data_IF_203102625857
#
_entry.id   IF_203102625857
#
_cell.length_a   1.000
_cell.length_b   1.000
_cell.length_c   1.000
_cell.angle_alpha   90.00
_cell.angle_beta   90.00
_cell.angle_gamma   90.00
#
_symmetry.space_group_name_H-M   'P 1'
#
loop_
_entity.id
_entity.type
_entity.pdbx_description
1 polymer ?
#
# COMPACT_ATOMS: atom_id res chain seq x y z
N UNK A 1 -27.68 0.70 -26.13
CA UNK A 1 -27.08 1.30 -25.41
C UNK A 1 -27.04 0.72 -24.14
N UNK A 2 -25.68 0.55 -23.79
CA UNK A 2 -25.33 -0.31 -22.64
C UNK A 2 -25.51 0.41 -21.59
N UNK A 3 -26.47 0.94 -20.72
CA UNK A 3 -26.47 1.70 -19.39
C UNK A 3 -24.72 1.78 -19.04
N UNK A 4 -24.45 3.12 -18.64
CA UNK A 4 -23.34 3.66 -18.17
C UNK A 4 -23.72 2.91 -16.48
N UNK A 5 -22.94 1.97 -16.13
CA UNK A 5 -23.33 1.23 -14.48
C UNK A 5 -22.81 2.75 -13.51
N UNK A 6 -23.51 2.96 -12.77
CA UNK A 6 -23.52 4.07 -11.41
C UNK A 6 -22.48 3.19 -10.83
N UNK A 7 -21.41 4.43 -10.07
CA UNK A 7 -20.64 3.86 -9.21
C UNK A 7 -20.92 3.21 -7.92
N UNK A 8 -22.47 2.95 -7.54
CA UNK A 8 -22.98 2.13 -6.40
C UNK A 8 -23.12 0.96 -7.38
N UNK A 9 -23.78 0.81 -8.55
CA UNK A 9 -23.62 -0.62 -9.14
C UNK A 9 -22.41 -1.41 -9.58
N UNK A 10 -21.35 -0.76 -9.71
CA UNK A 10 -19.62 -1.27 -9.84
C UNK A 10 -19.01 -1.33 -8.19
N UNK A 11 -19.61 -0.88 -7.14
CA UNK A 11 -19.39 -1.12 -6.06
C UNK A 11 -20.00 -2.48 -5.26
N UNK A 12 -21.57 -2.40 -5.95
CA UNK A 12 -22.56 -3.61 -5.33
C UNK A 12 -21.86 -5.00 -6.24
N UNK A 13 -21.26 -4.79 -7.58
CA UNK A 13 -20.23 -6.26 -8.64
C UNK A 13 -18.93 -6.39 -7.89
N UNK A 14 -18.53 -5.25 -6.97
CA UNK A 14 -17.19 -5.34 -6.58
C UNK A 14 -17.24 -6.57 -4.97
N UNK A 15 -18.27 -6.17 -4.07
CA UNK A 15 -18.72 -6.91 -3.36
C UNK A 15 -19.56 -8.18 -3.64
N UNK A 16 -20.09 -8.94 -4.94
CA UNK A 16 -20.48 -10.03 -5.33
C UNK A 16 -20.04 -11.00 -4.91
N UNK A 17 -20.14 -11.99 -4.53
CA UNK A 17 -19.27 -13.50 -4.55
C UNK A 17 -19.17 -13.86 -6.03
N UNK A 18 -20.32 -14.09 -6.68
CA UNK A 18 -19.96 -14.09 -8.44
C UNK A 18 -18.71 -13.42 -9.04
N UNK A 19 -17.80 -14.44 -9.55
CA UNK A 19 -16.52 -14.44 -10.20
C UNK A 19 -16.84 -12.93 -11.08
N UNK A 20 -17.86 -13.06 -12.06
CA UNK A 20 -18.26 -12.76 -13.23
C UNK A 20 -18.58 -11.28 -13.24
N UNK A 21 -19.55 -10.78 -12.29
CA UNK A 21 -19.24 -9.72 -11.71
C UNK A 21 -18.62 -9.04 -11.19
N UNK A 22 -17.63 -9.02 -10.18
CA UNK A 22 -16.88 -8.79 -10.34
C UNK A 22 -15.39 -8.44 -10.97
N UNK A 23 -15.33 -9.40 -11.70
CA UNK A 23 -14.79 -9.40 -12.99
C UNK A 23 -15.25 -8.36 -14.42
N UNK A 24 -16.27 -7.88 -14.46
CA UNK A 24 -16.99 -7.01 -14.77
C UNK A 24 -16.71 -5.85 -14.61
N UNK A 25 -17.17 -5.69 -12.91
CA UNK A 25 -16.73 -4.13 -12.28
C UNK A 25 -15.44 -3.60 -12.12
N UNK A 26 -14.20 -4.81 -12.12
CA UNK A 26 -12.73 -4.12 -12.28
C UNK A 26 -12.47 -3.70 -13.42
N UNK A 27 -13.07 -4.41 -14.50
CA UNK A 27 -12.92 -3.43 -15.97
C UNK A 27 -13.51 -2.37 -15.99
N UNK A 28 -14.64 -2.71 -15.72
CA UNK A 28 -15.41 -0.58 -16.08
C UNK A 28 -14.25 -0.03 -14.73
N UNK A 29 -13.99 -0.03 -13.41
CA UNK A 29 -12.85 0.74 -13.00
C UNK A 29 -11.44 1.05 -13.74
N UNK A 30 -10.96 -0.10 -14.44
CA UNK A 30 -9.88 0.10 -15.53
C UNK A 30 -9.94 1.22 -16.51
N UNK A 31 -11.15 0.97 -16.94
CA UNK A 31 -11.52 2.00 -18.20
C UNK A 31 -11.85 3.05 -18.24
N UNK A 32 -12.65 3.62 -16.70
CA UNK A 32 -13.42 4.90 -16.20
C UNK A 32 -12.58 5.70 -15.68
N UNK A 33 -11.72 5.25 -14.96
CA UNK A 33 -10.37 6.13 -14.37
C UNK A 33 -10.96 7.16 -13.50
N UNK A 34 -11.95 7.30 -12.61
CA UNK A 34 -11.73 7.56 -11.74
C UNK A 34 -11.82 7.85 -10.30
N UNK A 35 -10.40 8.44 -9.86
CA UNK A 35 -9.72 8.36 -8.44
C UNK A 35 -10.76 8.71 -7.50
N UNK A 36 -12.47 8.95 -7.17
CA UNK A 36 -13.07 9.04 -6.30
C UNK A 36 -13.35 7.38 -6.29
N UNK A 37 -13.39 6.35 -6.74
CA UNK A 37 -13.91 5.25 -6.43
C UNK A 37 -12.70 4.76 -5.40
N UNK A 38 -11.51 5.32 -5.29
CA UNK A 38 -10.21 4.31 -4.55
C UNK A 38 -10.83 3.73 -2.92
N UNK A 39 -11.57 5.11 -2.26
CA UNK A 39 -12.16 5.36 -0.96
C UNK A 39 -12.52 4.00 -0.93
N UNK A 40 -13.42 3.48 -1.54
CA UNK A 40 -14.64 2.67 -1.79
C UNK A 40 -13.94 1.23 -1.65
N UNK A 41 -13.19 0.93 -2.91
CA UNK A 41 -12.29 -0.15 -3.39
C UNK A 41 -10.90 -0.62 -1.89
N UNK A 42 -10.51 0.69 -1.56
CA UNK A 42 -9.77 0.36 -0.16
C UNK A 42 -10.56 -0.62 0.91
N UNK A 43 -11.65 0.13 0.95
CA UNK A 43 -12.86 -0.74 1.84
C UNK A 43 -13.49 -2.11 1.65
N UNK A 44 -12.86 -2.44 0.75
CA UNK A 44 -13.24 -3.73 -0.11
C UNK A 44 -12.12 -4.54 0.25
N UNK A 45 -10.81 -3.79 -0.15
CA UNK A 45 -9.56 -4.91 0.09
C UNK A 45 -9.34 -5.00 1.52
N UNK A 46 -9.51 -3.97 2.47
CA UNK A 46 -9.23 -4.17 3.99
C UNK A 46 -10.17 -5.43 4.46
N UNK A 47 -11.59 -5.42 3.68
CA UNK A 47 -12.80 -6.22 4.34
C UNK A 47 -12.40 -7.61 3.57
N UNK A 48 -12.13 -7.77 2.64
CA UNK A 48 -11.69 -8.61 1.85
C UNK A 48 -11.31 -10.24 2.59
N UNK A 49 -12.10 -11.85 2.09
CA UNK A 49 -11.84 -12.28 3.51
C UNK A 49 -11.23 -13.59 2.53
N UNK A 50 -11.10 -14.14 0.79
CA UNK A 50 -10.29 -14.78 -0.16
C UNK A 50 -9.39 -14.08 -0.41
N UNK A 51 -8.05 -14.56 -0.60
CA UNK A 51 -7.16 -14.39 -1.42
C UNK A 51 -6.95 -14.06 -2.98
N UNK A 52 -7.91 -14.54 -3.62
CA UNK A 52 -8.45 -14.00 -5.38
C UNK A 52 -8.56 -12.99 -4.97
N UNK A 53 -9.90 -12.16 -4.30
CA UNK A 53 -10.63 -11.07 -4.47
C UNK A 53 -9.47 -9.89 -3.88
N UNK A 54 -8.78 -10.32 -2.85
CA UNK A 54 -7.30 -9.50 -2.54
C UNK A 54 -6.07 -9.40 -3.74
N UNK A 55 -5.79 -10.12 -4.23
CA UNK A 55 -5.09 -10.55 -5.72
C UNK A 55 -5.66 -9.42 -6.74
N UNK A 56 -6.65 -9.60 -6.46
CA UNK A 56 -7.35 -8.84 -8.08
C UNK A 56 -7.87 -6.89 -7.60
N UNK A 57 -7.63 -6.97 -6.53
CA UNK A 57 -8.11 -5.90 -5.89
C UNK A 57 -6.29 -4.78 -6.02
N UNK A 58 -5.73 -5.55 -5.44
CA UNK A 58 -4.72 -4.97 -5.27
C UNK A 58 -3.51 -4.86 -6.48
N UNK A 59 -3.87 -5.88 -7.51
CA UNK A 59 -3.51 -5.74 -8.87
C UNK A 59 -3.86 -4.39 -9.36
N UNK A 60 -5.35 -4.30 -9.50
CA UNK A 60 -6.41 -3.04 -9.65
C UNK A 60 -5.58 -1.83 -9.57
N UNK A 61 -5.45 -1.58 -7.64
CA UNK A 61 -5.11 -0.41 -7.07
C UNK A 61 -3.89 -0.17 -7.62
N UNK A 62 -2.92 -1.17 -7.69
CA UNK A 62 -1.55 -0.47 -7.94
C UNK A 62 -1.28 -0.16 -9.38
N UNK A 63 -1.81 -0.39 -10.00
CA UNK A 63 -2.04 0.07 -11.60
C UNK A 63 -2.46 1.57 -11.82
N UNK A 64 -3.11 1.88 -10.82
CA UNK A 64 -3.89 3.60 -10.87
C UNK A 64 -2.53 4.69 -11.17
N UNK A 65 -2.55 5.58 -11.55
CA UNK A 65 -1.29 6.24 -12.38
C UNK A 65 -1.60 7.78 -11.74
N UNK A 66 -2.98 8.35 -10.86
CA UNK A 66 -3.58 9.36 -9.98
C UNK A 66 -2.59 9.64 -9.23
N UNK A 67 -1.67 10.66 -8.97
CA UNK A 67 -0.59 11.04 -8.21
C UNK A 67 -1.48 11.81 -6.53
N UNK A 68 -2.87 12.31 -6.84
CA UNK A 68 -3.47 11.81 -5.43
C UNK A 68 -3.78 10.25 -5.06
N UNK A 69 -3.35 9.40 -5.46
CA UNK A 69 -3.46 7.57 -5.17
C UNK A 69 -2.51 7.44 -4.07
N UNK A 70 -1.20 7.84 -4.19
CA UNK A 70 -0.41 7.52 -2.65
C UNK A 70 -0.86 8.11 -1.37
N UNK A 71 -1.29 9.75 -1.58
CA UNK A 71 -1.96 10.39 -0.04
C UNK A 71 -3.21 9.59 0.72
N UNK A 72 -4.12 8.77 -0.66
CA UNK A 72 -5.40 8.32 -0.27
C UNK A 72 -5.04 7.58 0.57
N UNK A 73 -3.76 6.12 0.28
CA UNK A 73 -3.25 5.24 0.69
C UNK A 73 -2.65 5.30 2.13
N UNK A 74 -2.16 5.91 2.12
CA UNK A 74 -1.30 6.71 3.23
C UNK A 74 -2.28 6.95 3.89
N UNK A 75 -3.60 7.74 3.49
CA UNK A 75 -4.34 8.33 4.77
C UNK A 75 -5.08 7.24 5.19
N UNK A 76 -5.57 6.33 4.31
CA UNK A 76 -6.30 4.83 5.01
C UNK A 76 -5.18 3.99 6.01
N UNK A 77 -3.92 3.59 5.57
CA UNK A 77 -3.16 3.24 6.45
C UNK A 77 -2.54 4.08 8.11
N UNK A 78 -2.79 5.36 8.06
CA UNK A 78 -2.91 5.99 8.95
C UNK A 78 -4.20 5.56 10.12
N UNK A 79 -5.16 5.11 9.31
CA UNK A 79 -6.85 4.92 10.11
C UNK A 79 -6.74 3.72 10.41
N UNK A 80 -6.27 2.58 9.78
CA UNK A 80 -6.49 1.20 9.64
C UNK A 80 -5.38 0.70 11.08
N UNK A 81 -6.42 0.08 12.10
CA UNK A 81 -5.73 -0.74 13.28
C UNK A 81 -4.97 -1.93 13.11
N UNK A 82 -5.85 -2.80 12.33
CA UNK A 82 -5.89 -4.16 11.94
C UNK A 82 -4.46 -4.86 11.08
N UNK A 83 -3.80 -5.26 11.70
CA UNK A 83 -3.08 -5.89 11.29
C UNK A 83 -2.97 -6.72 9.67
N UNK A 84 -4.14 -7.25 9.46
CA UNK A 84 -4.24 -7.65 8.06
C UNK A 84 -4.64 -6.56 7.28
N UNK A 85 -5.80 -5.83 7.03
CA UNK A 85 -5.99 -4.62 6.34
C UNK A 85 -4.97 -3.93 6.28
N UNK A 86 -4.20 -3.72 7.12
CA UNK A 86 -2.58 -2.61 7.15
C UNK A 86 -1.86 -3.22 6.38
N UNK A 87 -1.57 -4.20 6.13
CA UNK A 87 -0.21 -5.03 5.75
C UNK A 87 -0.76 -5.08 3.99
N UNK A 88 -2.31 -5.15 3.96
CA UNK A 88 -2.39 -4.74 2.65
C UNK A 88 -2.48 -4.03 1.86
N UNK A 89 -2.73 -3.17 2.60
CA UNK A 89 -2.28 -1.25 2.11
C UNK A 89 -1.19 -1.06 2.14
N UNK A 90 0.17 -1.65 2.52
CA UNK A 90 1.53 -1.35 2.70
C UNK A 90 1.75 -2.18 1.29
N UNK A 91 1.05 -2.89 1.45
CA UNK A 91 1.87 -3.72 0.11
C UNK A 91 1.67 -2.98 -1.32
N UNK A 92 0.34 -2.23 -1.29
CA UNK A 92 0.14 -1.05 -2.69
C UNK A 92 1.43 -0.16 -2.67
N UNK A 93 2.27 0.19 -1.74
CA UNK A 93 3.18 1.43 -1.91
C UNK A 93 4.28 0.80 -2.63
N UNK A 94 4.13 -0.58 -2.27
CA UNK A 94 6.07 -1.33 -2.84
C UNK A 94 5.55 -1.68 -4.37
N UNK A 95 4.16 -2.43 -4.37
CA UNK A 95 3.47 -2.73 -6.27
C UNK A 95 2.93 -1.93 -7.18
N UNK A 96 2.87 -0.17 -6.50
CA UNK A 96 2.56 0.83 -7.46
C UNK A 96 3.81 1.07 -7.69
N UNK A 97 3.61 1.61 -9.23
CA UNK A 97 4.93 2.41 -10.00
C UNK A 97 4.70 3.55 -9.46
N UNK A 98 3.55 4.55 -8.81
CA UNK A 98 4.05 5.79 -8.13
C UNK A 98 4.90 6.07 -6.77
N UNK A 99 5.17 7.18 -6.98
CA UNK A 99 6.05 7.45 -5.85
C UNK A 99 5.39 7.76 -4.20
N UNK A 100 6.23 6.40 -3.56
CA UNK A 100 6.03 6.80 -1.60
C UNK A 100 7.13 7.23 -1.04
N UNK A 101 8.20 7.45 -1.32
CA UNK A 101 9.12 7.90 -1.10
C UNK A 101 8.52 9.21 -0.39
N UNK A 102 7.91 10.00 -0.23
CA UNK A 102 7.63 11.20 0.96
C UNK A 102 7.50 10.67 2.05
N UNK A 103 6.85 9.05 2.18
CA UNK A 103 5.90 8.26 3.38
C UNK A 103 7.56 7.80 4.31
N UNK A 104 8.65 7.69 3.81
CA UNK A 104 9.61 6.73 4.24
C UNK A 104 9.65 6.99 5.61
N UNK A 105 9.30 7.95 5.94
CA UNK A 105 9.30 7.95 7.73
C UNK A 105 8.31 7.65 8.53
N UNK A 106 7.10 7.55 7.73
CA UNK A 106 6.00 6.44 8.35
C UNK A 106 6.51 5.07 8.33
N UNK A 107 7.25 4.37 7.10
CA UNK A 107 7.20 3.22 7.25
C UNK A 107 8.55 2.99 8.15
N UNK A 108 9.19 3.66 8.48
CA UNK A 108 10.19 3.57 9.26
C UNK A 108 10.05 3.31 10.83
N UNK A 109 9.04 3.93 11.13
CA UNK A 109 7.83 3.97 12.38
C UNK A 109 7.06 2.67 12.39
N UNK A 110 6.24 2.45 11.25
CA UNK A 110 5.87 0.98 11.38
C UNK A 110 6.42 0.09 11.45
N UNK A 111 7.80 -0.37 10.72
CA UNK A 111 8.89 -1.11 10.61
C UNK A 111 9.02 -1.57 12.26
N UNK A 112 9.54 -0.55 13.00
CA UNK A 112 9.85 -0.40 14.69
C UNK A 112 8.38 -0.53 15.38
N UNK A 113 7.14 -0.44 15.08
CA UNK A 113 6.49 0.03 16.07
C UNK A 113 5.50 -1.18 16.14
N UNK A 114 4.82 -2.00 14.65
CA UNK A 114 3.93 -2.42 15.26
C UNK A 114 4.05 -4.16 14.79
N UNK A 115 3.54 -4.89 14.72
CA UNK A 115 3.28 -6.37 14.73
C UNK A 115 4.56 -6.53 13.48
N UNK A 116 4.72 -8.23 13.49
CA UNK A 116 5.64 -8.61 12.07
C UNK A 116 5.32 -8.44 10.90
N UNK A 117 4.05 -8.97 10.83
CA UNK A 117 3.54 -8.63 9.29
C UNK A 117 3.23 -7.17 8.96
N UNK A 118 2.66 -6.30 9.50
CA UNK A 118 3.12 -4.79 9.21
C UNK A 118 4.32 -4.67 8.87
N UNK A 119 5.27 -5.22 9.92
CA UNK A 119 6.50 -4.31 9.75
C UNK A 119 7.21 -5.16 8.62
N UNK A 120 6.75 -6.04 7.87
CA UNK A 120 7.30 -6.66 7.07
C UNK A 120 6.84 -6.17 5.90
N UNK A 121 6.13 -5.89 5.50
CA UNK A 121 5.38 -4.73 4.44
C UNK A 121 5.97 -3.70 4.49
N UNK A 122 5.91 -2.96 5.42
CA UNK A 122 6.64 -1.74 5.66
C UNK A 122 8.35 -1.15 5.67
N UNK A 123 9.41 -2.60 6.17
CA UNK A 123 10.23 -2.53 5.36
C UNK A 123 10.72 -2.28 4.02
N UNK A 124 9.59 -3.68 3.49
CA UNK A 124 9.44 -3.27 2.16
C UNK A 124 9.07 -3.06 0.96
N UNK A 125 8.10 -1.50 1.89
CA UNK A 125 8.20 -0.83 1.08
C UNK A 125 9.42 0.39 1.13
N UNK A 126 10.29 0.45 2.52
CA UNK A 126 11.45 1.09 1.97
C UNK A 126 12.09 0.59 0.99
N UNK A 127 12.28 -0.78 0.99
CA UNK A 127 13.59 -1.24 0.15
C UNK A 127 13.22 -1.34 -0.86
N UNK A 128 11.74 -0.85 -1.53
CA UNK A 128 11.45 -0.51 -3.15
C UNK A 128 11.31 0.67 -3.18
N UNK A 129 12.05 1.92 -2.38
CA UNK A 129 12.12 3.55 -2.77
C UNK A 129 13.21 3.82 -3.95
N UNK A 130 13.11 4.76 -5.18
CA UNK A 130 13.82 5.21 -6.00
C UNK A 130 14.47 6.17 -5.39
N UNK A 131 13.74 6.85 -4.99
CA UNK A 131 14.40 8.83 -4.56
C UNK A 131 14.06 9.19 -3.51
N UNK A 132 14.86 9.42 -2.30
CA UNK A 132 14.72 9.51 -1.21
C UNK A 132 15.70 10.93 -1.02
N UNK A 133 14.67 11.66 -0.63
CA UNK A 133 15.20 13.07 -0.07
C UNK A 133 16.03 12.89 1.30
N UNK A 134 16.84 13.38 1.53
CA UNK A 134 18.04 13.41 2.39
C UNK A 134 17.58 13.61 3.99
N UNK A 135 16.82 14.34 3.87
CA UNK A 135 16.82 15.07 5.35
C UNK A 135 15.31 13.82 5.66
N UNK A 136 14.59 13.58 4.96
CA UNK A 136 13.62 12.04 4.89
C UNK A 136 14.39 10.60 5.42
N UNK A 137 15.44 10.68 4.99
CA UNK A 137 16.81 9.38 4.85
C UNK A 137 16.80 9.38 6.39
N UNK A 138 17.78 10.62 6.50
CA UNK A 138 18.12 10.75 7.56
C UNK A 138 17.26 10.69 9.27
N UNK A 139 16.11 11.11 8.80
CA UNK A 139 15.07 10.82 9.74
C UNK A 139 15.15 9.91 9.92
N UNK A 140 14.29 8.85 8.51
CA UNK A 140 14.48 6.99 9.00
C UNK A 140 15.02 6.37 9.58
N UNK A 141 16.82 6.49 8.79
CA UNK A 141 17.78 5.53 9.61
C UNK A 141 17.79 6.14 11.40
N UNK A 142 17.40 7.58 11.81
CA UNK A 142 17.58 7.76 13.25
C UNK A 142 16.31 6.83 13.96
N UNK A 143 15.12 7.08 13.24
CA UNK A 143 14.00 6.31 14.04
C UNK A 143 14.50 4.59 14.30
N UNK A 144 14.87 4.07 13.05
CA UNK A 144 15.47 2.35 13.03
C UNK A 144 16.59 2.49 14.09
N UNK A 145 17.66 3.23 14.38
CA UNK A 145 18.43 3.05 15.05
C UNK A 145 18.20 3.20 16.70
N UNK A 146 17.11 3.88 16.70
CA UNK A 146 17.12 4.34 17.92
C UNK A 146 15.85 3.04 18.91
N UNK A 147 15.17 2.69 17.94
CA UNK A 147 14.49 1.37 18.48
C UNK A 147 15.19 0.37 19.07
N UNK A 148 13.89 -0.49 19.91
CA UNK A 148 14.48 -1.46 20.63
C UNK A 148 13.72 -2.65 19.84
N UNK A 149 13.66 -2.89 18.93
CA UNK A 149 12.62 -4.17 17.99
C UNK A 149 12.93 -5.66 19.08
N UNK A 150 11.62 -6.66 18.35
CA UNK A 150 12.02 -8.10 18.97
C UNK A 150 13.25 -8.46 18.16
N UNK A 151 13.77 -9.53 18.31
CA UNK A 151 14.78 -10.38 17.98
C UNK A 151 14.16 -10.67 16.27
N UNK A 152 12.83 -11.13 16.88
CA UNK A 152 12.11 -11.37 15.39
C UNK A 152 12.12 -10.42 14.54
N UNK A 153 12.24 -9.01 14.57
CA UNK A 153 12.13 -7.70 13.53
C UNK A 153 13.61 -7.35 13.10
N UNK A 154 14.29 -7.62 14.24
CA UNK A 154 15.88 -7.45 13.99
C UNK A 154 16.19 -7.52 12.75
N UNK A 155 16.08 -8.48 11.97
CA UNK A 155 16.38 -8.58 10.31
C UNK A 155 15.86 -7.85 9.81
N UNK A 156 14.69 -7.20 9.99
CA UNK A 156 13.57 -6.30 9.40
C UNK A 156 14.58 -4.98 9.20
N UNK A 157 14.73 -4.14 10.59
CA UNK A 157 15.30 -2.92 11.08
C UNK A 157 16.92 -2.87 10.52
N UNK A 158 17.78 -4.17 10.03
CA UNK A 158 19.44 -4.48 9.49
C UNK A 158 18.94 -3.86 7.96
N UNK A 159 17.88 -4.23 7.49
CA UNK A 159 17.96 -4.60 6.00
C UNK A 159 17.45 -3.19 5.66
N UNK A 160 16.46 -2.81 6.34
CA UNK A 160 16.01 -1.48 5.53
C UNK A 160 17.34 -0.58 6.31
N UNK A 161 17.83 -0.39 7.43
CA UNK A 161 19.21 0.38 8.04
C UNK A 161 20.06 0.50 6.28
N UNK A 162 20.38 -1.20 5.99
CA UNK A 162 21.96 -1.38 4.76
C UNK A 162 21.81 -0.43 4.15
N UNK A 163 19.68 -0.44 3.26
CA UNK A 163 19.28 0.25 2.52
C UNK A 163 19.46 1.62 2.12
N UNK A 164 18.75 1.45 3.18
CA UNK A 164 18.53 3.56 3.57
C UNK A 164 20.40 4.02 3.49
N UNK A 165 21.12 3.11 4.28
CA UNK A 165 23.06 3.93 4.57
C UNK A 165 23.48 3.78 3.15
N UNK A 166 23.36 3.09 2.51
CA UNK A 166 23.86 2.52 1.22
C UNK A 166 23.22 3.14 -0.12
N UNK A 167 22.21 3.48 0.16
CA UNK A 167 21.59 4.26 -1.04
C UNK A 167 22.30 5.50 -1.35
N UNK A 168 22.52 5.27 -2.74
CA UNK A 168 22.93 6.26 -3.88
C UNK A 168 21.51 6.50 -4.88
N UNK A 169 22.07 7.52 -5.05
CA UNK A 169 21.36 8.24 -6.02
C UNK A 169 21.53 7.90 -7.33
N UNK A 170 20.77 6.75 -8.11
CA UNK A 170 21.44 6.44 -9.45
C UNK A 170 21.25 7.67 -10.88
N UNK A 171 22.25 8.03 -10.96
CA UNK A 171 22.22 8.94 -12.41
C UNK A 171 20.89 8.41 -13.70
#
# INVERSE_FOLDING_TARGET
MTTMENKEDILKKLGSEEIQLRQEALAAVKNEGDITIVPALLDILTTAKDHKTTEELVNLLADIKDNAFPQIVIDRIRTTTETIPKSRLLRLCWESALDFSPYIVLFAELTLQEDFIVALEASTAIENIHRIDEEKRTAAIRILKQGSPSEEKQFLIDNALHFLTNYTEED
#
